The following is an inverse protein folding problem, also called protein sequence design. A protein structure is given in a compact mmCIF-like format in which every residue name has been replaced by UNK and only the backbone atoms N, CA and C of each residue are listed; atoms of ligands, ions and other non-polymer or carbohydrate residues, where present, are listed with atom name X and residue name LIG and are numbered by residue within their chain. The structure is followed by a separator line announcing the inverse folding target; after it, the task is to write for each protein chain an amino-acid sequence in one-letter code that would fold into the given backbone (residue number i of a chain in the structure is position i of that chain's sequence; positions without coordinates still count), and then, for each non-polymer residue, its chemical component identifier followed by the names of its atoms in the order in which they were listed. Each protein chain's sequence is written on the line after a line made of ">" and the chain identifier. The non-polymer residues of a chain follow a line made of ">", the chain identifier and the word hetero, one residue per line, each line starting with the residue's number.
data_IF_982482094067
#
_entry.id   IF_982482094067
#
_cell.length_a   1.000
_cell.length_b   1.000
_cell.length_c   1.000
_cell.angle_alpha   90.00
_cell.angle_beta   90.00
_cell.angle_gamma   90.00
#
_symmetry.space_group_name_H-M   'P 1'
#
loop_
_entity.id
_entity.type
_entity.pdbx_description
1 polymer ?
#
# COMPACT_ATOMS: atom_id res chain seq x y z
N UNK A 1 -39.38 29.55 14.11
CA UNK A 1 -38.86 30.74 14.98
C UNK A 1 -37.53 29.84 16.12
N UNK A 2 -36.92 29.69 16.54
CA UNK A 2 -36.23 29.57 17.47
C UNK A 2 -34.54 29.37 16.95
N UNK A 3 -33.60 30.45 16.87
CA UNK A 3 -32.89 30.92 17.79
C UNK A 3 -31.33 30.01 17.67
N UNK A 4 -30.59 30.52 17.13
CA UNK A 4 -28.88 29.92 16.98
C UNK A 4 -28.19 31.18 18.08
N UNK A 5 -26.97 30.19 18.59
CA UNK A 5 -26.09 30.62 19.82
C UNK A 5 -24.82 30.28 18.66
N UNK A 6 -24.37 31.22 18.49
CA UNK A 6 -22.25 31.47 17.74
C UNK A 6 -21.88 31.23 19.08
N UNK A 7 -20.76 30.37 19.34
CA UNK A 7 -19.60 31.17 20.35
C UNK A 7 -18.64 30.96 19.68
N UNK A 8 -17.89 32.29 19.04
CA UNK A 8 -16.73 32.73 18.88
C UNK A 8 -15.58 32.99 19.69
N UNK A 9 -14.70 32.00 19.67
CA UNK A 9 -13.36 32.28 20.81
C UNK A 9 -12.19 32.79 19.74
N UNK A 10 -11.67 34.15 19.92
CA UNK A 10 -10.94 35.14 19.02
C UNK A 10 -9.62 35.07 19.95
N UNK A 11 -8.78 34.33 19.59
CA UNK A 11 -7.42 33.68 20.85
C UNK A 11 -6.71 34.91 19.62
N UNK A 12 -6.19 36.07 20.40
CA UNK A 12 -5.05 37.00 20.21
C UNK A 12 -3.91 36.83 20.59
N UNK A 13 -2.71 37.06 20.46
CA UNK A 13 -1.81 36.26 20.66
C UNK A 13 -0.92 37.70 19.54
N UNK A 14 -0.37 38.77 20.48
CA UNK A 14 0.74 39.31 19.75
C UNK A 14 1.75 39.29 20.02
N UNK A 15 2.77 40.12 18.89
CA UNK A 15 4.35 39.71 18.98
C UNK A 15 4.83 40.12 19.76
N UNK A 16 6.20 40.19 19.88
CA UNK A 16 7.64 40.61 20.25
C UNK A 16 9.10 39.11 20.37
N UNK A 17 10.28 39.80 18.94
CA UNK A 17 11.01 40.55 18.22
C UNK A 17 12.30 39.78 18.25
N UNK A 18 13.12 40.62 17.09
CA UNK A 18 14.41 41.00 17.04
C UNK A 18 15.80 39.33 17.27
N UNK A 19 16.34 39.43 15.74
CA UNK A 19 17.29 39.26 15.20
C UNK A 19 18.69 39.13 16.15
N UNK A 20 19.66 37.97 15.62
CA UNK A 20 21.20 38.19 16.06
C UNK A 20 21.87 37.81 14.47
N UNK A 21 22.36 38.26 13.50
CA UNK A 21 23.17 38.06 12.68
C UNK A 21 24.47 36.94 12.98
N UNK A 22 24.98 35.99 12.26
CA UNK A 22 26.33 35.78 11.96
C UNK A 22 26.83 35.41 10.97
N UNK A 23 27.89 36.07 10.78
CA UNK A 23 28.39 36.49 9.07
C UNK A 23 29.48 34.85 9.12
N UNK A 24 29.39 34.12 8.00
CA UNK A 24 30.39 33.22 7.43
C UNK A 24 30.41 33.02 6.35
N UNK A 25 30.97 34.12 5.57
CA UNK A 25 31.93 34.33 4.56
C UNK A 25 32.69 33.35 3.97
N UNK A 26 32.98 33.12 2.50
CA UNK A 26 34.10 32.20 2.03
C UNK A 26 33.89 30.77 1.82
N UNK A 27 34.34 30.03 0.31
CA UNK A 27 34.30 30.61 -0.80
C UNK A 27 34.05 29.53 -1.99
N UNK A 28 33.28 29.79 -3.16
CA UNK A 28 33.75 28.67 -4.02
C UNK A 28 35.02 28.61 -4.79
N UNK A 29 34.86 27.93 -6.47
CA UNK A 29 33.97 27.15 -6.82
C UNK A 29 34.60 25.43 -7.51
N UNK A 30 33.68 25.00 -8.09
CA UNK A 30 34.13 23.85 -8.75
C UNK A 30 33.53 22.89 -9.88
N UNK A 31 33.51 23.66 -11.35
CA UNK A 31 32.55 23.65 -12.44
C UNK A 31 33.67 22.02 -12.76
N UNK A 32 32.45 21.03 -12.87
CA UNK A 32 32.66 19.69 -13.40
C UNK A 32 32.07 19.76 -14.66
N UNK A 33 32.24 20.62 -15.69
CA UNK A 33 31.46 19.94 -17.12
C UNK A 33 32.11 18.74 -17.71
N UNK A 34 30.86 17.71 -17.72
CA UNK A 34 31.16 16.43 -18.70
C UNK A 34 30.23 16.91 -19.63
N UNK A 35 30.69 16.82 -20.90
CA UNK A 35 29.96 16.70 -21.96
C UNK A 35 29.37 15.44 -22.41
N UNK A 36 28.02 15.36 -23.07
CA UNK A 36 27.37 14.61 -23.82
C UNK A 36 27.61 13.67 -24.68
N UNK A 37 27.72 12.60 -24.86
CA UNK A 37 27.48 12.09 -26.06
C UNK A 37 26.25 11.79 -26.74
N UNK A 38 25.73 12.30 -27.96
CA UNK A 38 24.26 12.14 -28.72
C UNK A 38 24.82 11.08 -29.76
N UNK A 39 23.74 10.13 -29.21
CA UNK A 39 23.56 8.80 -30.35
C UNK A 39 22.27 7.89 -30.08
N UNK A 40 21.61 7.75 -30.76
CA UNK A 40 20.91 7.90 -32.22
C UNK A 40 19.31 7.19 -32.00
N UNK A 41 18.90 7.95 -33.12
CA UNK A 41 17.21 7.02 -32.88
C UNK A 41 17.40 6.09 -34.21
N UNK A 42 16.41 5.01 -34.00
CA UNK A 42 16.61 4.17 -35.10
C UNK A 42 15.17 3.84 -35.06
N UNK A 43 14.22 4.37 -36.01
CA UNK A 43 12.95 3.81 -36.63
C UNK A 43 13.00 2.82 -37.60
N UNK A 44 11.61 2.40 -37.89
CA UNK A 44 11.05 0.86 -38.18
C UNK A 44 11.49 0.25 -39.05
N UNK A 45 11.53 -0.74 -39.86
CA UNK A 45 10.75 -1.57 -40.86
C UNK A 45 10.90 -3.19 -40.56
N UNK A 46 10.00 -3.67 -40.85
CA UNK A 46 9.87 -5.58 -40.79
C UNK A 46 8.69 -6.26 -41.04
N UNK A 47 8.66 -6.19 -42.31
CA UNK A 47 7.94 -6.34 -43.11
C UNK A 47 6.68 -8.46 -42.92
N UNK A 48 5.67 -8.22 -43.13
CA UNK A 48 5.55 -9.45 -43.67
C UNK A 48 5.95 -10.65 -43.81
N UNK A 49 5.23 -11.88 -43.36
CA UNK A 49 5.57 -12.92 -43.87
C UNK A 49 4.01 -13.79 -43.62
N UNK A 50 2.95 -14.07 -44.72
CA UNK A 50 1.95 -15.00 -44.57
C UNK A 50 2.07 -16.51 -44.81
N UNK A 51 1.00 -17.37 -44.60
CA UNK A 51 1.03 -18.59 -44.68
C UNK A 51 -0.18 -19.15 -44.26
N UNK A 52 -1.23 -19.30 -44.15
CA UNK A 52 -2.00 -19.88 -45.17
C UNK A 52 -2.84 -21.08 -44.34
N UNK A 53 -4.46 -21.44 -44.37
CA UNK A 53 -4.99 -22.35 -44.93
C UNK A 53 -5.14 -23.65 -44.14
N UNK A 54 -6.79 -24.34 -43.83
CA UNK A 54 -6.86 -25.05 -43.55
C UNK A 54 -7.79 -25.66 -42.40
N UNK A 55 -8.83 -25.99 -42.01
CA UNK A 55 -10.37 -25.92 -42.56
C UNK A 55 -11.49 -26.28 -41.83
N UNK A 56 -12.55 -26.52 -42.41
CA UNK A 56 -14.02 -26.26 -41.98
C UNK A 56 -15.07 -27.29 -41.81
N UNK A 57 -15.46 -27.42 -40.76
CA UNK A 57 -16.38 -28.52 -39.71
C UNK A 57 -17.27 -27.83 -38.80
N UNK A 58 -18.54 -26.96 -38.67
CA UNK A 58 -20.17 -27.74 -39.29
C UNK A 58 -20.56 -27.92 -38.08
N UNK A 59 -21.95 -27.17 -37.85
CA UNK A 59 -23.33 -27.61 -37.40
C UNK A 59 -23.30 -28.23 -35.91
N UNK A 60 -24.36 -27.50 -35.37
CA UNK A 60 -25.51 -28.15 -34.63
C UNK A 60 -25.79 -27.16 -33.60
N UNK A 61 -26.82 -26.06 -33.18
CA UNK A 61 -27.91 -25.85 -32.11
C UNK A 61 -28.38 -27.17 -31.13
N UNK A 62 -29.56 -26.86 -30.37
CA UNK A 62 -30.47 -25.48 -30.07
C UNK A 62 -30.67 -24.58 -28.71
N UNK A 63 -31.65 -23.32 -28.94
CA UNK A 63 -31.65 -22.63 -28.28
C UNK A 63 -32.51 -23.19 -26.91
N UNK A 64 -32.42 -22.49 -25.27
CA UNK A 64 -33.24 -22.32 -24.66
C UNK A 64 -33.16 -20.93 -23.71
N UNK A 65 -34.68 -20.53 -23.99
CA UNK A 65 -34.70 -18.86 -22.82
C UNK A 65 -35.89 -19.42 -21.60
N UNK A 66 -35.73 -18.23 -21.10
CA UNK A 66 -35.50 -17.26 -20.06
C UNK A 66 -35.40 -17.49 -18.47
N UNK A 67 -35.20 -16.74 -18.26
CA UNK A 67 -34.74 -17.51 -16.31
C UNK A 67 -36.53 -16.90 -15.67
N UNK A 68 -36.27 -16.67 -14.18
CA UNK A 68 -36.14 -15.35 -13.18
C UNK A 68 -35.34 -15.63 -12.05
N UNK A 69 -35.54 -14.22 -11.76
CA UNK A 69 -35.57 -13.96 -10.28
C UNK A 69 -33.98 -14.22 -9.21
N UNK A 70 -33.68 -13.15 -8.60
CA UNK A 70 -33.16 -12.99 -7.42
C UNK A 70 -33.98 -13.28 -6.07
N UNK A 71 -32.62 -13.81 -5.32
CA UNK A 71 -32.99 -14.04 -3.92
C UNK A 71 -31.70 -13.46 -3.35
N UNK A 72 -32.06 -12.05 -2.91
CA UNK A 72 -30.50 -11.76 -1.87
C UNK A 72 -30.77 -12.69 -0.44
N UNK A 73 -29.84 -13.27 -0.07
CA UNK A 73 -29.47 -14.28 1.17
C UNK A 73 -28.29 -12.82 1.70
N UNK A 74 -28.14 -11.82 2.45
CA UNK A 74 -27.54 -11.43 2.99
C UNK A 74 -26.34 -12.22 3.53
N UNK A 75 -25.01 -12.71 3.46
CA UNK A 75 -23.96 -13.51 4.01
C UNK A 75 -22.79 -13.05 3.65
N UNK A 76 -22.03 -12.46 4.86
CA UNK A 76 -20.64 -11.72 4.60
C UNK A 76 -19.71 -13.59 4.22
N UNK A 77 -20.08 -13.70 2.98
CA UNK A 77 -19.25 -14.19 1.90
C UNK A 77 -17.67 -14.30 1.93
N UNK A 78 -17.34 -14.60 2.83
CA UNK A 78 -15.89 -14.13 2.99
C UNK A 78 -14.92 -14.66 1.80
N UNK A 79 -15.07 -14.16 0.82
CA UNK A 79 -14.03 -14.64 -0.28
C UNK A 79 -12.78 -14.72 -0.42
N UNK A 80 -12.51 -16.30 -0.76
CA UNK A 80 -10.91 -16.98 -0.54
C UNK A 80 -10.63 -16.22 -0.87
N UNK A 81 -9.43 -15.67 0.33
CA UNK A 81 -8.61 -14.99 -0.27
C UNK A 81 -7.21 -15.33 -0.86
N UNK A 82 -6.72 -14.63 -1.88
CA UNK A 82 -6.07 -14.93 -3.50
C UNK A 82 -4.54 -15.67 -2.42
N UNK A 83 -4.97 -17.09 -3.00
CA UNK A 83 -4.11 -18.17 -2.20
C UNK A 83 -2.38 -18.01 -2.05
N UNK A 84 -2.29 -17.03 -2.84
CA UNK A 84 -0.42 -16.63 -2.85
C UNK A 84 0.33 -15.70 -2.20
N UNK A 85 -0.08 -14.60 -1.76
CA UNK A 85 0.78 -13.60 -1.88
C UNK A 85 0.34 -13.38 0.25
N UNK A 86 -0.44 -13.99 0.63
CA UNK A 86 -1.13 -14.10 2.23
C UNK A 86 -0.16 -15.08 3.04
N UNK A 87 0.24 -16.10 2.45
CA UNK A 87 0.76 -16.89 2.98
C UNK A 87 2.78 -17.35 3.35
N UNK A 88 3.26 -16.28 3.47
CA UNK A 88 4.57 -15.75 2.93
C UNK A 88 5.49 -16.66 2.35
N UNK A 89 4.74 -17.34 1.05
CA UNK A 89 5.67 -17.20 0.18
C UNK A 89 6.29 -16.37 -1.37
N UNK A 90 5.49 -15.31 -1.22
CA UNK A 90 5.38 -14.48 -2.26
C UNK A 90 6.26 -13.20 -1.51
N UNK A 91 7.06 -12.35 -1.87
CA UNK A 91 7.06 -10.60 -1.76
C UNK A 91 6.23 -9.89 -2.41
N UNK A 92 5.74 -8.95 -1.78
CA UNK A 92 4.97 -7.86 -2.72
C UNK A 92 5.48 -6.48 -2.19
N UNK A 93 4.79 -5.29 -3.37
CA UNK A 93 4.33 -4.42 -2.81
C UNK A 93 3.15 -4.18 -2.38
N UNK A 94 2.75 -3.23 -1.54
CA UNK A 94 1.57 -2.54 -0.82
C UNK A 94 1.19 -1.15 -1.83
N UNK A 95 0.24 -1.49 -2.77
CA UNK A 95 -0.17 0.29 -3.34
C UNK A 95 -1.19 0.38 -3.09
N UNK A 96 -1.35 1.63 -2.50
CA UNK A 96 -2.36 2.44 -1.31
C UNK A 96 -3.22 2.89 -2.77
N UNK A 97 -4.53 3.07 -2.43
CA UNK A 97 -5.81 3.64 -3.46
C UNK A 97 -6.88 4.35 -2.06
N UNK A 98 -6.68 5.48 -2.73
CA UNK A 98 -7.57 6.30 -1.85
C UNK A 98 -8.91 6.39 -2.25
N UNK A 99 -9.89 6.48 -1.73
CA UNK A 99 -11.44 6.47 -1.81
C UNK A 99 -11.74 5.87 -3.35
N UNK A 100 -11.02 4.58 -3.53
CA UNK A 100 -11.21 3.39 -5.11
C UNK A 100 -10.38 4.33 -5.73
N UNK A 101 -9.48 5.43 -5.84
CA UNK A 101 -9.19 5.97 -7.12
C UNK A 101 -7.59 5.14 -6.59
N UNK A 102 -6.84 4.65 -8.04
CA UNK A 102 -5.19 4.27 -7.94
C UNK A 102 -4.73 5.63 -7.68
N UNK A 103 -3.42 5.37 -6.61
CA UNK A 103 -2.27 6.35 -6.32
C UNK A 103 -1.23 6.32 -7.73
N UNK A 104 -0.92 7.11 -8.34
CA UNK A 104 -0.20 6.65 -9.49
C UNK A 104 1.16 6.57 -8.90
N UNK A 105 2.37 5.97 -9.20
CA UNK A 105 3.53 5.82 -8.80
C UNK A 105 3.67 5.68 -7.78
N UNK A 106 2.71 5.19 -6.94
CA UNK A 106 2.54 5.24 -5.52
C UNK A 106 2.70 3.87 -4.73
N UNK A 107 3.92 4.12 -3.66
CA UNK A 107 4.09 2.41 -2.61
C UNK A 107 4.18 2.71 -1.46
N UNK A 108 3.84 1.88 -0.39
CA UNK A 108 4.11 1.73 0.80
C UNK A 108 5.68 1.08 1.05
N UNK A 109 6.53 2.33 2.06
CA UNK A 109 7.91 1.77 1.68
C UNK A 109 8.39 2.36 3.68
N UNK A 110 9.39 1.65 3.85
CA UNK A 110 9.76 1.76 5.26
C UNK A 110 10.82 3.31 5.10
N UNK A 111 10.88 4.03 5.88
CA UNK A 111 11.35 5.30 5.98
C UNK A 111 12.96 4.85 6.88
N UNK A 112 13.93 5.99 6.47
CA UNK A 112 15.13 5.58 7.28
C UNK A 112 14.91 5.84 9.09
N UNK A 113 13.61 6.00 9.51
CA UNK A 113 13.61 6.13 10.47
C UNK A 113 12.80 5.19 11.30
N UNK A 114 12.53 3.76 10.54
CA UNK A 114 11.65 3.05 10.34
C UNK A 114 10.33 3.05 10.42
N UNK A 115 9.30 4.14 10.10
CA UNK A 115 8.47 4.62 9.93
C UNK A 115 7.70 3.95 8.89
N UNK A 116 6.47 4.16 8.61
CA UNK A 116 5.68 3.65 7.64
C UNK A 116 5.66 4.64 6.85
N UNK A 117 5.64 5.14 5.15
CA UNK A 117 5.38 6.05 4.30
C UNK A 117 4.65 5.33 3.01
N UNK A 118 3.85 6.24 2.07
CA UNK A 118 3.48 6.36 0.86
C UNK A 118 4.87 6.94 0.41
N UNK A 119 5.37 6.26 -0.21
CA UNK A 119 6.28 7.22 -1.76
C UNK A 119 6.15 6.82 -2.90
N UNK A 120 6.93 6.99 -4.09
CA UNK A 120 7.16 6.49 -5.17
C UNK A 120 8.64 5.74 -5.56
N UNK A 121 8.91 5.31 -4.30
CA UNK A 121 10.30 4.52 -4.08
C UNK A 121 10.18 2.96 -4.22
N UNK A 122 10.11 2.23 -5.21
CA UNK A 122 9.99 0.79 -5.40
C UNK A 122 11.54 0.33 -5.03
N UNK A 123 12.17 0.49 -3.68
CA UNK A 123 13.44 -0.14 -3.11
C UNK A 123 13.40 -1.34 -2.84
N UNK A 124 14.36 -1.81 -2.09
CA UNK A 124 14.30 -2.63 -0.98
C UNK A 124 13.81 -2.54 0.13
N UNK A 125 13.26 -0.85 0.59
CA UNK A 125 12.51 -0.96 1.21
C UNK A 125 10.81 -0.62 1.48
N UNK A 126 10.40 -1.03 0.17
CA UNK A 126 9.16 -1.36 -0.08
C UNK A 126 8.66 -2.67 -0.41
N UNK A 127 10.00 -3.37 0.05
CA UNK A 127 9.31 -5.10 -0.06
C UNK A 127 8.53 -5.46 1.07
N UNK A 128 7.81 -6.08 1.32
CA UNK A 128 7.03 -6.92 2.03
C UNK A 128 6.75 -8.47 2.07
N UNK A 129 6.83 -9.17 2.97
CA UNK A 129 6.07 -10.39 3.20
C UNK A 129 4.56 -10.94 4.22
N UNK A 130 3.76 -11.30 3.38
CA UNK A 130 2.51 -11.24 4.74
C UNK A 130 2.89 -12.92 4.83
N UNK A 131 3.24 -13.25 6.81
CA UNK A 131 3.13 -14.17 7.03
C UNK A 131 2.12 -14.64 7.95
N UNK A 132 1.37 -15.44 7.64
CA UNK A 132 -0.02 -16.58 8.59
C UNK A 132 1.26 -16.58 9.93
N UNK A 133 0.16 -15.83 11.41
CA UNK A 133 0.87 -16.52 12.33
C UNK A 133 0.84 -17.94 12.63
N UNK A 134 -0.15 -18.60 12.17
CA UNK A 134 -0.18 -20.00 12.43
C UNK A 134 -1.35 -20.78 12.46
N UNK A 135 -1.89 -22.18 12.75
CA UNK A 135 -3.04 -22.38 13.60
C UNK A 135 -4.48 -22.10 12.89
N UNK A 136 -4.17 -21.79 11.62
CA UNK A 136 -5.40 -21.53 11.09
C UNK A 136 -5.99 -19.86 11.02
N UNK A 137 -5.60 -19.29 12.04
CA UNK A 137 -5.62 -17.75 12.48
C UNK A 137 -5.61 -17.06 10.91
N UNK A 138 -6.83 -16.40 11.06
CA UNK A 138 -6.68 -15.38 9.63
C UNK A 138 -5.38 -14.26 9.93
N UNK A 139 -5.01 -13.67 10.81
CA UNK A 139 -4.03 -12.59 11.64
C UNK A 139 -2.24 -13.10 11.16
N UNK A 140 -2.02 -12.11 10.51
CA UNK A 140 -0.45 -12.19 10.05
C UNK A 140 0.63 -10.83 10.56
N UNK A 141 2.05 -11.73 10.68
CA UNK A 141 2.60 -10.58 10.66
C UNK A 141 2.37 -9.83 9.08
N UNK A 142 3.07 -8.67 8.94
CA UNK A 142 3.59 -8.28 7.98
C UNK A 142 5.36 -8.12 8.14
N UNK A 143 6.07 -8.67 7.44
CA UNK A 143 7.56 -8.76 7.61
C UNK A 143 7.42 -7.66 6.30
N UNK A 144 9.78 -7.46 6.69
CA UNK A 144 10.01 -6.82 5.60
C UNK A 144 10.91 -7.43 4.82
N UNK A 145 10.64 -7.79 3.26
CA UNK A 145 11.34 -8.63 2.49
C UNK A 145 12.79 -8.13 2.19
N UNK A 146 13.51 -7.35 1.96
CA UNK A 146 14.28 -6.99 1.98
C UNK A 146 15.18 -6.47 3.66
N UNK A 147 14.81 -5.62 4.15
CA UNK A 147 15.51 -4.78 5.10
C UNK A 147 15.59 -5.88 6.17
N UNK A 148 16.71 -5.80 7.21
CA UNK A 148 16.83 -6.82 7.90
C UNK A 148 17.81 -6.21 8.94
N UNK A 149 17.64 -6.35 10.64
CA UNK A 149 18.99 -6.43 10.91
C UNK A 149 19.66 -7.61 11.83
N UNK A 150 20.79 -8.15 11.75
CA UNK A 150 21.15 -9.63 12.57
C UNK A 150 20.91 -10.55 11.60
N UNK A 151 20.74 -10.41 10.20
CA UNK A 151 19.76 -10.77 9.33
C UNK A 151 18.67 -11.36 9.72
N UNK A 152 17.51 -11.14 10.57
CA UNK A 152 16.51 -11.27 10.71
C UNK A 152 15.58 -10.14 10.18
N UNK A 153 14.25 -9.91 9.58
CA UNK A 153 13.47 -9.49 9.23
C UNK A 153 13.12 -8.41 10.32
N UNK A 154 12.65 -6.94 9.84
CA UNK A 154 11.35 -6.58 11.14
C UNK A 154 10.04 -6.92 10.53
N UNK A 155 9.14 -6.61 11.63
CA UNK A 155 7.77 -6.46 11.57
C UNK A 155 7.21 -5.58 11.44
N UNK A 156 5.84 -4.98 10.58
CA UNK A 156 5.32 -3.98 11.17
C UNK A 156 4.29 -4.34 12.56
N UNK A 157 4.54 -2.80 13.13
CA UNK A 157 3.70 -2.81 14.21
C UNK A 157 3.26 -1.33 14.35
N UNK A 158 1.83 -1.39 15.38
CA UNK A 158 1.05 -0.15 15.07
C UNK A 158 1.69 0.13 16.34
N UNK A 159 1.72 1.61 16.65
CA UNK A 159 2.22 1.88 18.19
C UNK A 159 1.77 3.22 18.13
N UNK A 160 1.15 3.86 19.38
CA UNK A 160 0.87 4.73 19.71
C UNK A 160 1.68 5.55 20.09
N UNK A 161 1.87 7.15 19.61
CA UNK A 161 2.57 7.95 19.99
C UNK A 161 1.64 9.36 19.69
N UNK A 162 1.82 9.79 20.53
CA UNK A 162 1.60 11.51 20.71
C UNK A 162 0.54 11.61 20.61
N UNK A 163 -0.86 10.31 21.23
CA UNK A 163 -2.05 9.99 20.17
C UNK A 163 -2.64 9.78 18.96
N UNK A 164 -1.45 9.58 18.55
CA UNK A 164 -1.84 9.03 16.86
C UNK A 164 -1.40 7.40 17.09
N UNK A 165 -1.98 6.57 16.46
CA UNK A 165 -1.60 4.80 16.35
C UNK A 165 -0.60 5.42 14.91
N UNK A 166 0.92 5.30 15.10
CA UNK A 166 1.37 5.45 13.69
C UNK A 166 1.74 3.36 13.60
N UNK A 167 2.30 3.13 11.96
CA UNK A 167 3.02 2.26 11.75
C UNK A 167 4.59 2.19 11.76
N UNK A 168 5.08 1.47 12.27
CA UNK A 168 6.46 1.49 12.66
C UNK A 168 7.21 -0.10 12.13
N UNK A 169 8.60 -0.35 12.22
CA UNK A 169 9.14 -1.31 12.01
C UNK A 169 9.95 -1.78 13.29
N UNK A 170 9.45 -3.02 14.54
CA UNK A 170 9.72 -3.76 14.92
C UNK A 170 10.15 -4.70 14.68
N UNK A 171 11.36 -5.82 16.01
CA UNK A 171 11.90 -7.01 15.94
C UNK A 171 10.62 -8.02 15.98
N UNK A 172 10.98 -8.99 14.81
CA UNK A 172 9.22 -9.88 15.26
C UNK A 172 8.46 -10.55 16.00
N UNK A 173 7.35 -10.26 16.99
CA UNK A 173 7.03 -10.99 17.78
C UNK A 173 5.60 -11.47 17.18
N UNK A 174 4.85 -13.18 17.11
CA UNK A 174 4.09 -13.10 17.06
C UNK A 174 2.92 -13.29 17.95
N UNK A 175 3.50 -13.74 18.73
CA UNK A 175 2.69 -13.12 20.63
C UNK A 175 1.70 -11.31 20.44
N UNK A 176 2.56 -10.29 19.75
CA UNK A 176 2.74 -9.37 20.39
C UNK A 176 1.04 -8.67 19.15
N UNK A 177 -0.21 -8.62 19.71
CA UNK A 177 -0.76 -8.63 18.59
C UNK A 177 -0.94 -6.94 17.83
N UNK A 178 0.30 -6.01 18.38
CA UNK A 178 -0.13 -4.73 17.70
C UNK A 178 0.87 -4.85 16.67
N UNK A 179 1.85 -6.44 16.27
CA UNK A 179 2.47 -6.81 15.25
C UNK A 179 1.22 -8.09 14.35
N UNK A 180 -0.05 -8.08 14.52
CA UNK A 180 -1.30 -9.04 13.87
C UNK A 180 -1.83 -7.66 12.92
N UNK A 181 -1.34 -8.43 11.69
CA UNK A 181 -3.10 -8.06 10.53
C UNK A 181 -3.63 -9.02 10.29
N UNK A 182 -4.78 -8.49 9.72
CA UNK A 182 -5.96 -9.18 9.43
C UNK A 182 -6.14 -8.51 7.82
N UNK A 183 -6.27 -8.90 6.60
CA UNK A 183 -6.88 -8.42 5.29
C UNK A 183 -7.99 -9.14 4.92
N UNK A 184 -8.57 -7.87 4.67
CA UNK A 184 -10.38 -7.86 4.46
C UNK A 184 -10.40 -7.89 3.12
N UNK A 185 -10.71 -8.65 2.38
CA UNK A 185 -11.23 -8.18 0.80
C UNK A 185 -11.96 -6.98 0.88
N UNK A 186 -11.98 -5.50 -0.03
CA UNK A 186 -13.10 -4.73 -0.28
C UNK A 186 -13.26 -4.54 -1.46
N UNK A 187 -12.63 -4.97 -2.22
CA UNK A 187 -13.56 -5.00 -3.99
C UNK A 187 -12.08 -5.23 -4.51
N UNK A 188 -12.20 -4.61 -5.90
CA UNK A 188 -11.02 -4.92 -6.96
C UNK A 188 -10.98 -3.80 -7.58
N UNK A 189 -9.75 -3.80 -8.02
CA UNK A 189 -9.40 -2.44 -9.01
C UNK A 189 -9.49 -2.60 -10.19
N UNK A 190 -9.17 -1.74 -11.28
CA UNK A 190 -9.40 -1.98 -12.32
C UNK A 190 -8.93 -3.09 -13.38
N UNK A 191 -7.84 -3.58 -12.92
CA UNK A 191 -7.27 -4.99 -13.12
C UNK A 191 -8.06 -5.68 -12.68
N UNK A 192 -8.68 -5.68 -12.11
CA UNK A 192 -9.70 -7.56 -11.10
C UNK A 192 -8.93 -7.85 -9.93
N UNK A 193 -7.39 -6.83 -9.52
CA UNK A 193 -6.77 -7.46 -8.50
C UNK A 193 -7.65 -7.24 -7.41
N UNK A 194 -7.66 -8.20 -6.30
CA UNK A 194 -7.92 -7.85 -4.99
C UNK A 194 -7.78 -6.62 -4.41
N UNK A 195 -8.21 -5.59 -4.03
CA UNK A 195 -8.14 -5.04 -2.90
C UNK A 195 -8.34 -5.23 -1.61
N UNK A 196 -7.35 -5.22 -0.56
CA UNK A 196 -7.59 -5.20 0.97
C UNK A 196 -7.46 -3.66 1.67
N UNK A 197 -8.23 -4.24 2.77
CA UNK A 197 -8.61 -3.20 4.11
C UNK A 197 -7.50 -3.99 4.88
N UNK A 198 -6.82 -3.36 5.53
CA UNK A 198 -5.84 -4.17 6.46
C UNK A 198 -6.16 -3.36 7.54
N UNK A 199 -6.50 -4.39 8.37
CA UNK A 199 -6.59 -4.05 9.84
C UNK A 199 -5.97 -4.83 11.40
N UNK A 200 -5.44 -3.99 12.01
CA UNK A 200 -4.54 -3.85 13.03
C UNK A 200 -5.78 -4.14 14.61
N UNK A 201 -6.10 -5.08 15.13
CA UNK A 201 -7.34 -4.85 16.07
C UNK A 201 -8.34 -4.27 15.39
N UNK A 202 -8.95 -3.08 16.24
CA UNK A 202 -10.35 -2.55 16.05
C UNK A 202 -9.45 -0.78 14.62
N UNK A 203 -8.69 -1.06 14.31
CA UNK A 203 -7.97 0.20 13.75
C UNK A 203 -7.59 -0.15 12.01
N UNK A 204 -7.47 0.58 11.20
CA UNK A 204 -7.34 0.56 10.17
C UNK A 204 -6.33 0.48 9.15
N UNK A 205 -5.69 0.36 8.23
CA UNK A 205 -4.32 1.22 8.05
C UNK A 205 -4.86 2.37 7.20
N UNK A 206 -4.63 3.39 7.53
CA UNK A 206 -5.07 4.56 6.35
C UNK A 206 -3.72 5.04 6.36
N UNK A 207 -3.57 6.08 5.09
CA UNK A 207 -2.75 7.15 4.53
C UNK A 207 -3.89 8.39 4.51
N UNK A 208 -3.02 9.28 5.26
CA UNK A 208 -3.49 10.72 5.32
C UNK A 208 -2.50 11.47 4.58
N UNK A 209 -2.65 12.21 3.12
CA UNK A 209 -1.80 12.89 2.47
C UNK A 209 -1.21 14.18 2.96
N UNK A 210 -2.06 14.88 3.83
CA UNK A 210 -2.30 16.25 4.51
C UNK A 210 -1.56 16.06 5.51
N UNK A 211 -1.37 14.80 6.49
CA UNK A 211 -0.90 14.58 7.47
C UNK A 211 0.61 14.32 7.46
N UNK A 212 1.65 14.99 8.14
CA UNK A 212 2.98 14.92 8.02
C UNK A 212 3.08 13.05 9.01
N UNK A 213 2.24 12.32 9.35
CA UNK A 213 1.50 11.43 10.17
C UNK A 213 2.22 10.31 9.31
N UNK A 214 1.98 10.44 8.11
CA UNK A 214 2.13 9.22 7.01
C UNK A 214 1.11 7.84 6.99
N UNK A 215 1.84 7.04 6.91
CA UNK A 215 0.94 5.58 7.35
C UNK A 215 0.71 5.45 8.81
N UNK A 216 -1.11 5.60 9.16
CA UNK A 216 -1.35 5.86 10.25
C UNK A 216 -2.71 4.02 10.61
N UNK A 217 -2.75 3.93 11.73
CA UNK A 217 -4.19 3.31 11.91
C UNK A 217 -4.99 3.77 12.87
N UNK A 218 -6.19 3.89 12.17
CA UNK A 218 -7.25 4.97 12.85
C UNK A 218 -8.05 3.74 12.95
N UNK A 219 -9.20 4.06 13.88
CA UNK A 219 -10.45 3.62 14.67
C UNK A 219 -12.04 4.56 13.45
N UNK A 220 -11.98 3.47 12.71
CA UNK A 220 -13.35 4.20 11.61
C UNK A 220 -14.41 4.31 11.86
N UNK A 221 -14.86 3.45 12.76
CA UNK A 221 -15.91 3.78 13.32
C UNK A 221 -17.26 3.15 11.87
N UNK A 222 -18.06 4.24 11.86
CA UNK A 222 -19.26 4.10 10.91
C UNK A 222 -18.81 4.75 9.20
N UNK A 223 -17.27 5.45 10.02
CA UNK A 223 -17.04 6.42 8.75
C UNK A 223 -16.74 5.13 7.50
N UNK A 224 -16.61 5.68 6.44
CA UNK A 224 -15.90 5.03 5.04
C UNK A 224 -14.80 5.31 5.47
N UNK A 225 -13.90 3.57 4.77
CA UNK A 225 -12.44 3.25 4.66
C UNK A 225 -12.27 4.12 3.64
N UNK A 226 -11.11 5.07 3.70
CA UNK A 226 -10.69 6.02 2.60
C UNK A 226 -9.19 5.48 2.23
N UNK A 227 -8.75 4.33 2.95
CA UNK A 227 -7.68 3.68 2.44
C UNK A 227 -7.89 2.20 2.02
N UNK A 228 -7.11 1.35 0.62
CA UNK A 228 -7.32 0.49 0.55
C UNK A 228 -6.23 -0.14 -0.24
N UNK A 229 -5.57 -1.39 -0.28
CA UNK A 229 -4.42 -1.97 -0.65
C UNK A 229 -4.48 -3.19 -1.94
N UNK A 230 -3.87 -2.51 -3.01
CA UNK A 230 -3.44 -3.76 -3.47
C UNK A 230 -2.46 -4.42 -3.41
N UNK A 231 -2.28 -5.61 -3.43
CA UNK A 231 -0.71 -6.44 -3.56
C UNK A 231 -0.29 -6.63 -4.60
N UNK A 232 0.98 -5.73 -5.02
CA UNK A 232 1.58 -6.35 -5.80
C UNK A 232 2.78 -7.38 -6.11
N UNK A 233 2.73 -8.54 -7.02
CA UNK A 233 3.38 -9.98 -6.78
C UNK A 233 5.12 -9.04 -6.68
N UNK A 234 5.93 -9.31 -6.21
CA UNK A 234 8.01 -9.27 -6.51
C UNK A 234 8.48 -10.24 -6.49
N UNK A 235 7.71 -11.35 -6.63
CA UNK A 235 8.72 -12.87 -6.65
C UNK A 235 8.30 -13.54 -5.34
N UNK A 236 9.16 -14.42 -5.27
CA UNK A 236 9.29 -15.43 -3.81
C UNK A 236 10.27 -14.69 -2.99
N UNK A 237 9.33 -14.94 -2.08
CA UNK A 237 10.01 -14.21 -0.85
C UNK A 237 11.58 -14.49 -0.50
N UNK A 238 12.00 -13.71 -0.13
CA UNK A 238 13.51 -14.12 0.52
C UNK A 238 14.03 -13.92 2.30
N UNK A 239 12.79 -14.76 2.72
CA UNK A 239 13.06 -14.74 4.35
C UNK A 239 13.81 -15.78 4.61
N UNK A 240 14.53 -15.34 5.88
CA UNK A 240 15.17 -16.61 6.19
C UNK A 240 14.51 -17.57 7.14
N UNK A 241 14.54 -18.89 6.92
CA UNK A 241 14.24 -19.95 7.27
C UNK A 241 14.42 -19.78 8.92
N UNK A 242 12.94 -20.00 9.27
CA UNK A 242 12.64 -19.99 10.42
C UNK A 242 12.90 -21.49 11.20
#
# INVERSE_FOLDING_TARGET
>A
MRKTLLGAVVLVLALQGCSADDDSSAAPPSSGSHSLPPSAAAAPSGEASAGATGGPGAVGGPAGSPGPTASATSGLGEAPAPAGFLDGKRQVFFLPRLNETELPDSVLAVTGGGRLQVTDDYTDRALFVPVPKGGGAPERLIKTGALRAGGEPFCLQVRAAAGTLTVVTAACDAAEPAQLFTFEASGRDEEGRTTYAVRNRAAFLQWHPLGATGLVAEEIGDSALETTFTLQDQGAAKLPRA
#
